data_IF_157819533611
#
_entry.id   IF_157819533611
#
_cell.length_a   1.000
_cell.length_b   1.000
_cell.length_c   1.000
_cell.angle_alpha   90.00
_cell.angle_beta   90.00
_cell.angle_gamma   90.00
#
_symmetry.space_group_name_H-M   'P 1'
#
loop_
_entity.id
_entity.type
_entity.pdbx_description
1 polymer ?
#
# COMPACT_ATOMS: atom_id res chain seq x y z
N UNK A 1 -6.23 15.72 14.29
CA UNK A 1 -4.93 15.16 13.81
C UNK A 1 -3.62 14.94 15.19
N UNK A 2 -3.48 13.62 14.52
CA UNK A 2 -2.29 12.93 15.61
C UNK A 2 -1.07 14.05 15.77
N UNK A 3 -0.02 13.93 16.71
CA UNK A 3 1.09 14.60 16.37
C UNK A 3 2.06 13.51 16.47
N UNK A 4 2.57 13.71 15.26
CA UNK A 4 4.17 12.39 14.69
C UNK A 4 5.35 13.09 15.09
N UNK A 5 5.26 14.13 15.98
CA UNK A 5 6.57 14.42 15.94
C UNK A 5 7.70 13.38 16.15
N UNK A 6 7.33 12.46 17.46
CA UNK A 6 7.70 11.55 17.36
C UNK A 6 8.71 10.71 16.06
N UNK A 7 8.12 10.87 15.23
CA UNK A 7 8.35 9.99 14.03
C UNK A 7 9.80 11.10 13.21
N UNK A 8 9.44 12.02 12.96
CA UNK A 8 10.28 12.82 12.77
C UNK A 8 11.65 12.83 13.59
N UNK A 9 11.52 12.86 15.30
CA UNK A 9 12.61 12.66 15.98
C UNK A 9 13.49 11.73 15.84
N UNK A 10 12.88 10.26 15.70
CA UNK A 10 13.40 9.15 15.56
C UNK A 10 13.96 9.11 14.37
N UNK A 11 13.67 9.43 13.17
CA UNK A 11 14.42 9.78 11.43
C UNK A 11 15.55 10.73 12.06
N UNK A 12 15.68 11.80 12.16
CA UNK A 12 16.36 12.64 12.67
C UNK A 12 17.78 12.44 13.53
N UNK A 13 17.61 11.31 14.81
CA UNK A 13 18.18 11.14 15.28
C UNK A 13 18.99 9.55 14.99
N UNK A 14 18.60 9.16 13.86
CA UNK A 14 18.82 8.08 13.10
C UNK A 14 20.44 8.20 12.62
N UNK A 15 21.30 6.90 12.70
CA UNK A 15 22.40 6.99 12.32
C UNK A 15 22.59 6.58 10.33
N UNK A 16 23.15 7.31 10.01
CA UNK A 16 23.41 6.88 8.35
C UNK A 16 24.08 6.27 8.27
N UNK A 17 23.92 4.72 7.15
CA UNK A 17 24.40 3.65 7.01
C UNK A 17 25.05 3.71 5.61
N UNK A 18 26.02 4.03 5.11
CA UNK A 18 27.22 4.51 3.93
C UNK A 18 26.99 3.23 2.99
N UNK A 19 26.73 1.77 3.31
CA UNK A 19 27.04 0.39 2.51
C UNK A 19 26.02 -0.61 2.93
N UNK A 20 25.58 0.02 1.36
CA UNK A 20 25.40 -0.62 0.17
C UNK A 20 25.48 0.55 -0.64
N UNK A 21 25.23 1.74 -0.06
CA UNK A 21 24.16 3.02 -0.20
C UNK A 21 23.41 3.80 0.93
N UNK A 22 23.68 4.73 0.80
CA UNK A 22 23.22 5.84 1.86
C UNK A 22 21.76 5.22 2.04
N UNK A 23 21.84 4.56 3.54
CA UNK A 23 19.76 4.35 4.48
C UNK A 23 20.38 4.57 5.11
N UNK A 24 19.13 4.77 6.13
CA UNK A 24 18.71 4.21 7.74
C UNK A 24 18.35 3.27 7.70
N UNK A 25 17.98 2.68 8.66
CA UNK A 25 17.10 1.84 9.41
C UNK A 25 16.70 2.38 11.27
N UNK A 26 15.38 2.13 11.47
CA UNK A 26 15.03 2.18 12.52
C UNK A 26 14.25 1.52 12.48
N UNK A 27 14.10 0.34 13.74
CA UNK A 27 13.09 -0.41 14.75
C UNK A 27 11.79 0.13 15.34
N UNK A 28 11.25 -0.22 15.34
CA UNK A 28 9.98 -0.01 16.13
C UNK A 28 9.37 1.64 15.97
N UNK A 29 9.49 1.58 14.73
CA UNK A 29 8.89 3.20 14.05
C UNK A 29 8.19 3.80 14.96
N UNK A 30 6.82 3.03 14.66
CA UNK A 30 5.69 3.15 15.47
C UNK A 30 5.78 3.19 17.10
N UNK A 31 5.15 3.97 17.77
CA UNK A 31 4.77 3.56 19.22
C UNK A 31 3.69 2.00 19.19
N UNK A 32 3.45 1.51 20.10
CA UNK A 32 2.88 0.36 20.12
C UNK A 32 1.26 1.00 19.66
N UNK A 33 0.73 2.20 20.13
CA UNK A 33 -0.82 2.66 20.25
C UNK A 33 -0.97 3.07 18.96
N UNK A 34 0.26 3.82 18.22
CA UNK A 34 -0.28 4.00 16.47
C UNK A 34 -0.28 2.41 16.13
N UNK A 35 0.70 1.56 16.20
CA UNK A 35 1.02 0.61 15.09
C UNK A 35 -0.15 -0.38 15.68
N UNK A 36 -0.93 -0.56 16.48
CA UNK A 36 -2.09 -1.15 17.01
C UNK A 36 -2.92 -0.38 16.17
N UNK A 37 -3.45 1.05 16.26
CA UNK A 37 -4.35 2.09 15.56
C UNK A 37 -4.56 1.55 13.76
N UNK A 38 -3.34 1.03 13.50
CA UNK A 38 -3.13 1.03 11.80
C UNK A 38 -3.62 -0.27 11.54
N UNK A 39 -2.66 -1.37 12.01
CA UNK A 39 -3.01 -2.38 11.91
C UNK A 39 -4.31 -2.91 12.09
N UNK A 40 -5.38 -2.84 13.03
CA UNK A 40 -6.85 -2.37 13.33
C UNK A 40 -7.81 -1.57 12.63
N UNK A 41 -6.94 -1.02 11.59
CA UNK A 41 -8.07 -0.17 10.80
C UNK A 41 -8.37 -1.12 9.78
N UNK A 42 -9.38 -0.61 9.15
CA UNK A 42 -10.30 -1.96 7.93
C UNK A 42 -9.54 -2.29 6.98
N UNK A 43 -8.99 -0.95 6.16
CA UNK A 43 -8.15 -0.62 5.23
C UNK A 43 -7.21 -1.38 4.99
N UNK A 44 -6.58 -1.76 6.25
CA UNK A 44 -4.84 -2.70 6.35
C UNK A 44 -5.83 -3.76 6.89
N UNK A 45 -6.33 -4.17 7.48
CA UNK A 45 -6.53 -5.45 8.12
C UNK A 45 -7.98 -5.74 7.46
N UNK A 46 -7.70 -6.21 6.26
CA UNK A 46 -8.56 -6.87 5.42
C UNK A 46 -9.15 -8.43 5.64
N UNK A 47 -10.71 -8.73 5.42
CA UNK A 47 -10.96 -9.73 5.97
C UNK A 47 -11.35 -10.90 4.70
N UNK A 48 -11.14 -11.99 4.74
CA UNK A 48 -11.28 -13.31 4.09
C UNK A 48 -12.59 -12.95 3.12
N UNK A 49 -12.26 -12.73 1.80
CA UNK A 49 -13.23 -12.57 0.51
C UNK A 49 -13.39 -14.20 -0.29
N UNK A 50 -14.00 -14.56 -0.68
CA UNK A 50 -14.82 -15.52 -1.64
C UNK A 50 -14.04 -15.56 -2.76
N UNK A 51 -13.79 -14.36 -3.20
CA UNK A 51 -12.98 -14.29 -4.94
C UNK A 51 -12.27 -12.87 -5.02
N UNK A 52 -11.83 -12.79 -5.81
CA UNK A 52 -10.82 -11.37 -6.30
C UNK A 52 -11.99 -10.54 -6.21
N UNK A 53 -13.44 -10.42 -7.31
CA UNK A 53 -14.13 -9.39 -7.30
C UNK A 53 -14.61 -9.05 -5.87
N UNK A 54 -15.15 -9.85 -5.25
CA UNK A 54 -15.68 -8.96 -4.02
C UNK A 54 -14.39 -8.63 -2.90
N UNK A 55 -13.16 -8.87 -3.06
CA UNK A 55 -12.06 -8.70 -2.46
C UNK A 55 -11.24 -6.74 -3.01
N UNK A 56 -11.69 -6.49 -4.62
CA UNK A 56 -11.51 -5.89 -4.89
C UNK A 56 -12.77 -4.24 -4.70
N UNK A 57 -14.09 -4.94 -5.03
CA UNK A 57 -15.33 -4.59 -4.69
C UNK A 57 -14.99 -3.44 -3.34
N UNK A 58 -14.43 -4.20 -2.26
CA UNK A 58 -14.68 -3.96 -0.81
C UNK A 58 -13.28 -2.87 -1.00
N UNK A 59 -12.07 -3.33 -1.03
CA UNK A 59 -11.06 -2.48 -1.16
C UNK A 59 -11.49 -0.80 -1.81
N UNK A 60 -11.74 -1.03 -3.20
CA UNK A 60 -12.38 0.58 -3.81
C UNK A 60 -13.80 1.05 -3.00
N UNK A 61 -14.38 0.55 -2.35
CA UNK A 61 -15.24 0.95 -1.22
C UNK A 61 -14.66 1.66 0.14
N UNK A 62 -13.41 0.81 0.16
CA UNK A 62 -12.79 1.68 1.02
C UNK A 62 -11.48 2.71 1.29
N UNK A 63 -11.64 3.40 -0.24
CA UNK A 63 -11.31 4.39 -0.69
C UNK A 63 -9.94 4.20 -1.56
N UNK A 64 -9.21 2.70 -1.87
CA UNK A 64 -8.45 2.10 -2.79
C UNK A 64 -8.89 2.42 -4.21
N UNK A 65 -7.53 2.51 -4.86
CA UNK A 65 -7.53 3.30 -6.43
C UNK A 65 -6.45 2.40 -7.06
N UNK A 66 -7.29 1.90 -8.14
CA UNK A 66 -5.51 1.80 -8.94
C UNK A 66 -4.72 2.35 -9.72
N UNK A 67 -3.42 2.44 -9.39
CA UNK A 67 -2.40 3.25 -10.11
C UNK A 67 -1.98 2.26 -11.73
N UNK A 68 -2.03 3.17 -12.40
CA UNK A 68 -1.55 2.82 -13.61
C UNK A 68 -0.05 3.22 -13.92
N UNK A 69 0.50 2.47 -14.20
CA UNK A 69 2.27 2.22 -14.97
C UNK A 69 2.34 1.33 -15.44
N UNK A 70 3.75 1.64 -16.10
CA UNK A 70 4.46 0.70 -17.26
C UNK A 70 4.84 -0.64 -16.75
N UNK A 71 4.07 -1.73 -17.08
CA UNK A 71 4.11 -3.05 -16.32
C UNK A 71 2.83 -3.83 -15.61
N UNK A 72 1.97 -2.08 -14.79
CA UNK A 72 0.74 -2.86 -14.64
C UNK A 72 -0.33 -3.10 -15.35
N UNK A 73 -1.39 -3.66 -14.23
CA UNK A 73 -2.29 -4.04 -14.70
C UNK A 73 -3.40 -3.11 -13.91
N UNK A 74 -4.63 -2.01 -14.09
CA UNK A 74 -5.03 -1.28 -13.87
C UNK A 74 -6.35 -1.21 -13.60
N UNK A 75 -6.72 -2.29 -14.03
CA UNK A 75 -8.04 -2.64 -14.04
C UNK A 75 -8.56 -4.19 -13.81
N UNK A 76 -9.55 -4.30 -13.04
CA UNK A 76 -9.63 -5.40 -11.85
C UNK A 76 -10.01 -6.80 -12.88
N UNK A 77 -11.11 -6.55 -13.50
CA UNK A 77 -11.11 -7.48 -14.79
C UNK A 77 -10.28 -7.71 -15.52
N UNK A 78 -9.20 -7.01 -15.96
CA UNK A 78 -7.96 -7.70 -16.75
C UNK A 78 -7.22 -7.96 -15.58
N UNK A 79 -7.17 -7.60 -14.66
CA UNK A 79 -6.13 -8.68 -13.63
C UNK A 79 -7.06 -9.90 -13.65
N UNK A 80 -7.99 -10.06 -13.13
CA UNK A 80 -8.60 -11.53 -12.99
C UNK A 80 -8.76 -12.34 -14.21
N UNK A 81 -8.88 -11.61 -15.56
CA UNK A 81 -8.74 -12.57 -16.57
C UNK A 81 -7.12 -12.69 -17.07
N UNK A 82 -6.34 -12.04 -16.49
CA UNK A 82 -5.09 -12.61 -16.96
C UNK A 82 -4.33 -13.47 -15.58
N UNK A 83 -4.46 -13.39 -14.57
CA UNK A 83 -4.56 -14.77 -13.13
C UNK A 83 -5.60 -15.96 -13.88
N UNK A 84 -6.27 -15.74 -14.45
CA UNK A 84 -7.17 -17.44 -14.65
C UNK A 84 -6.23 -17.73 -16.28
N UNK A 85 -6.64 -16.62 -17.13
CA UNK A 85 -5.66 -17.45 -18.25
C UNK A 85 -4.54 -16.89 -18.80
N UNK A 86 -3.61 -15.95 -17.80
CA UNK A 86 -2.19 -15.53 -18.18
C UNK A 86 -2.27 -15.25 -19.91
N UNK A 87 -3.47 -14.02 -20.17
CA UNK A 87 -3.13 -13.28 -21.01
C UNK A 87 -3.73 -11.83 -20.89
N UNK A 88 -3.19 -11.11 -21.45
CA UNK A 88 -3.37 -9.41 -21.15
C UNK A 88 -3.65 -8.82 -22.40
N UNK A 89 -4.53 -7.90 -22.48
CA UNK A 89 -4.44 -6.91 -23.88
C UNK A 89 -3.18 -5.94 -24.13
N UNK A 90 -2.76 -5.51 -22.56
CA UNK A 90 -1.68 -4.92 -22.02
C UNK A 90 -0.68 -4.99 -22.40
N UNK A 91 0.00 -4.41 -23.91
CA UNK A 91 1.54 -4.59 -23.35
C UNK A 91 2.16 -4.45 -22.59
N UNK A 92 2.74 -5.37 -21.84
CA UNK A 92 3.48 -5.40 -20.40
C UNK A 92 4.83 -5.48 -20.71
N UNK A 93 5.91 -4.20 -20.08
CA UNK A 93 7.31 -4.23 -20.18
C UNK A 93 7.98 -5.42 -19.63
N UNK A 94 8.70 -6.36 -20.94
CA UNK A 94 9.67 -7.32 -20.35
C UNK A 94 10.29 -7.42 -19.31
N UNK A 95 10.87 -6.58 -18.86
CA UNK A 95 11.34 -6.49 -17.93
C UNK A 95 10.63 -6.60 -16.22
N UNK A 96 9.40 -6.43 -16.30
CA UNK A 96 8.32 -6.22 -15.89
C UNK A 96 7.75 -7.87 -15.18
N UNK A 97 8.47 -8.43 -14.64
CA UNK A 97 7.74 -9.77 -14.26
C UNK A 97 6.47 -10.16 -13.30
N UNK A 98 6.35 -8.85 -12.89
CA UNK A 98 5.50 -8.90 -11.47
C UNK A 98 3.83 -8.53 -12.62
N UNK A 99 3.06 -9.14 -12.91
CA UNK A 99 1.84 -8.50 -13.05
C UNK A 99 0.94 -8.58 -12.40
N UNK A 100 1.11 -7.19 -11.62
CA UNK A 100 0.10 -6.94 -10.64
C UNK A 100 -0.57 -5.67 -10.89
N UNK A 101 -1.72 -5.55 -10.42
CA UNK A 101 -2.07 -4.66 -10.01
C UNK A 101 -2.02 -4.08 -8.76
N UNK A 102 -1.35 -2.70 -8.85
CA UNK A 102 -1.37 -1.75 -7.67
C UNK A 102 -2.45 -0.80 -7.30
N UNK A 103 -2.45 -0.80 -5.76
CA UNK A 103 -3.95 0.06 -5.06
C UNK A 103 -2.86 0.88 -4.03
N UNK A 104 -3.49 2.37 -4.45
CA UNK A 104 -3.26 2.76 -3.38
C UNK A 104 -4.26 3.68 -2.47
N UNK A 105 -4.21 3.64 -1.09
CA UNK A 105 -5.12 4.47 -0.87
C UNK A 105 -5.41 5.88 -0.64
N UNK A 106 -6.49 6.21 -1.39
CA UNK A 106 -6.20 7.80 -1.81
C UNK A 106 -7.11 8.33 -0.81
N UNK A 107 -8.75 7.73 -0.81
CA UNK A 107 -9.65 8.54 0.04
C UNK A 107 -9.83 7.76 1.31
N UNK A 108 -9.37 7.75 2.67
CA UNK A 108 -9.60 6.82 3.82
C UNK A 108 -10.53 8.28 4.60
N UNK A 109 -11.12 7.55 5.02
CA UNK A 109 -11.88 7.86 6.33
C UNK A 109 -11.14 8.88 7.64
N UNK A 110 -11.61 9.65 8.34
CA UNK A 110 -10.89 10.37 9.12
C UNK A 110 -10.60 9.23 10.57
N UNK A 111 -8.82 9.18 10.44
CA UNK A 111 -7.89 8.45 11.54
C UNK A 111 -7.06 8.48 11.46
N UNK A 112 -6.05 6.98 11.87
CA UNK A 112 -4.60 7.49 11.68
C UNK A 112 -3.89 7.50 10.11
N UNK A 113 -4.75 7.07 9.26
CA UNK A 113 -4.21 6.17 8.21
C UNK A 113 -4.38 7.32 7.27
N UNK A 114 -5.52 8.67 7.38
CA UNK A 114 -5.80 10.01 7.14
C UNK A 114 -4.48 10.77 7.45
N UNK A 115 -3.85 10.89 8.88
CA UNK A 115 -3.54 11.44 10.00
C UNK A 115 -1.83 11.67 9.03
N UNK A 116 -1.70 10.23 8.72
CA UNK A 116 -0.38 9.75 8.03
C UNK A 116 0.04 10.48 6.66
N UNK A 117 -1.02 10.40 5.94
CA UNK A 117 -1.31 10.88 4.17
C UNK A 117 -1.03 12.34 4.54
N UNK A 118 -1.63 12.64 5.45
CA UNK A 118 -1.32 14.52 6.08
C UNK A 118 -0.09 14.78 6.52
N UNK A 119 1.31 14.02 7.08
CA UNK A 119 1.93 14.14 7.79
C UNK A 119 2.94 14.45 6.70
#
# INVERSE_FOLDING_TARGET
MKNFQYLIDKIKNSKIIDTPYQHIYIENFFNDEDFAEITNSDAVNTKNYKNNDELFQSLFNMGYKSIDFPGCINNAKEYNEWHINKKSSKKLNTTCEGFGMTLRLMDSNPGILEDLKNF
#
